data_IF_170519464175
#
_entry.id   IF_170519464175
#
_cell.length_a   1.000
_cell.length_b   1.000
_cell.length_c   1.000
_cell.angle_alpha   90.00
_cell.angle_beta   90.00
_cell.angle_gamma   90.00
#
_symmetry.space_group_name_H-M   'P 1'
#
loop_
_entity.id
_entity.type
_entity.pdbx_description
1 polymer ?
#
# COMPACT_ATOMS: atom_id res chain seq x y z
N UNK A 1 -10.87 11.74 25.78
CA UNK A 1 -9.78 11.79 25.50
C UNK A 1 -9.33 10.46 26.78
N UNK A 2 -8.71 9.41 26.44
CA UNK A 2 -8.84 8.72 27.71
C UNK A 2 -6.87 8.39 27.70
N UNK A 3 -6.37 8.40 29.20
CA UNK A 3 -5.41 8.29 29.71
C UNK A 3 -4.70 7.28 28.87
N UNK A 4 -3.33 7.40 27.76
CA UNK A 4 -2.70 6.61 27.55
C UNK A 4 -1.82 5.79 28.58
N UNK A 5 -1.51 4.25 28.22
CA UNK A 5 -0.42 3.71 29.04
C UNK A 5 0.84 3.62 28.66
N UNK A 6 1.68 3.61 29.16
CA UNK A 6 3.07 3.66 28.42
C UNK A 6 3.85 2.97 29.34
N UNK A 7 4.44 1.46 28.48
CA UNK A 7 4.53 0.32 29.06
C UNK A 7 5.37 -0.80 27.95
N UNK A 8 6.08 -1.38 28.34
CA UNK A 8 7.08 -2.69 27.97
C UNK A 8 6.23 -3.07 26.95
N UNK A 9 5.20 -3.43 27.39
CA UNK A 9 4.19 -4.61 26.52
C UNK A 9 3.59 -3.89 25.20
N UNK A 10 3.24 -2.34 25.36
CA UNK A 10 2.79 -1.46 24.89
C UNK A 10 3.85 -0.87 23.75
N UNK A 11 4.83 -0.64 23.86
CA UNK A 11 6.11 -0.70 23.18
C UNK A 11 6.50 -1.93 22.06
N UNK A 12 6.16 -2.91 22.91
CA UNK A 12 6.48 -4.34 22.04
C UNK A 12 5.46 -4.23 20.93
N UNK A 13 4.42 -4.04 21.12
CA UNK A 13 3.29 -4.25 20.09
C UNK A 13 3.46 -3.45 19.11
N UNK A 14 3.74 -2.15 19.41
CA UNK A 14 4.21 -0.94 18.56
C UNK A 14 5.28 -1.55 17.28
N UNK A 15 6.46 -2.00 18.33
CA UNK A 15 7.67 -2.67 17.19
C UNK A 15 7.11 -3.47 16.20
N UNK A 16 6.20 -4.68 16.69
CA UNK A 16 5.56 -5.67 16.16
C UNK A 16 5.20 -5.27 14.77
N UNK A 17 4.05 -4.83 15.00
CA UNK A 17 3.28 -3.95 13.88
C UNK A 17 4.32 -3.30 13.32
N UNK A 18 5.23 -2.51 13.51
CA UNK A 18 6.19 -1.70 12.71
C UNK A 18 6.89 -2.98 11.82
N UNK A 19 7.38 -3.74 12.28
CA UNK A 19 8.25 -4.73 11.78
C UNK A 19 7.09 -5.43 10.52
N UNK A 20 6.41 -5.74 10.75
CA UNK A 20 5.32 -6.05 9.60
C UNK A 20 4.89 -4.96 8.57
N UNK A 21 4.66 -3.95 9.13
CA UNK A 21 4.73 -2.33 7.81
C UNK A 21 5.51 -2.91 7.34
N UNK A 22 6.74 -2.59 7.90
CA UNK A 22 8.03 -2.45 7.15
C UNK A 22 8.38 -3.47 6.18
N UNK A 23 8.38 -4.90 6.65
CA UNK A 23 8.17 -6.06 5.44
C UNK A 23 7.16 -5.77 4.36
N UNK A 24 6.28 -5.30 4.63
CA UNK A 24 5.22 -5.30 3.21
C UNK A 24 5.68 -3.87 2.66
N UNK A 25 6.17 -3.15 2.94
CA UNK A 25 6.82 -2.27 2.30
C UNK A 25 7.60 -2.65 1.53
N UNK A 26 8.88 -3.35 2.16
CA UNK A 26 10.54 -4.36 1.62
C UNK A 26 9.87 -5.09 0.24
N UNK A 27 8.45 -5.70 0.43
CA UNK A 27 8.23 -7.02 -0.61
C UNK A 27 8.09 -6.01 -1.39
N UNK A 28 7.13 -5.12 -1.76
CA UNK A 28 6.60 -4.07 -2.60
C UNK A 28 7.89 -3.79 -3.48
N UNK A 29 8.76 -3.14 -2.71
CA UNK A 29 10.18 -2.35 -3.37
C UNK A 29 11.00 -3.28 -4.35
N UNK A 30 10.64 -4.93 -3.08
CA UNK A 30 11.29 -5.96 -4.06
C UNK A 30 10.42 -6.32 -5.72
N UNK A 31 9.35 -6.45 -5.41
CA UNK A 31 8.48 -6.94 -6.53
C UNK A 31 9.28 -5.43 -8.03
N UNK A 32 8.80 -4.07 -7.24
CA UNK A 32 8.81 -3.08 -8.29
C UNK A 32 10.19 -2.78 -8.63
N UNK A 33 11.67 -3.67 -8.24
CA UNK A 33 12.60 -3.64 -8.68
C UNK A 33 12.14 -4.33 -10.37
N UNK A 34 11.33 -4.85 -10.85
CA UNK A 34 10.79 -5.33 -11.91
C UNK A 34 10.07 -4.64 -12.57
N UNK A 35 9.32 -3.38 -12.36
CA UNK A 35 8.55 -2.98 -13.38
C UNK A 35 8.97 -1.83 -14.34
N UNK A 36 8.61 -2.34 -15.53
CA UNK A 36 8.81 -1.72 -16.59
C UNK A 36 7.89 -0.43 -16.42
N UNK A 37 7.06 -0.48 -15.84
CA UNK A 37 6.30 1.27 -16.06
C UNK A 37 5.23 1.01 -17.19
N UNK A 38 5.01 -0.40 -17.71
CA UNK A 38 3.79 -0.89 -18.29
C UNK A 38 2.21 -0.58 -17.77
N UNK A 39 1.28 0.07 -18.41
CA UNK A 39 0.38 -0.28 -17.47
C UNK A 39 -0.83 -0.96 -18.91
N UNK A 40 -1.86 -1.87 -18.15
CA UNK A 40 -2.62 -2.73 -18.24
C UNK A 40 -4.09 -2.34 -18.49
N UNK A 41 -4.99 -2.13 -19.26
CA UNK A 41 -6.06 -1.42 -19.03
C UNK A 41 -6.93 -2.10 -18.10
N UNK A 42 -7.61 -1.11 -17.18
CA UNK A 42 -8.25 -1.96 -15.87
C UNK A 42 -9.49 -3.17 -16.62
N UNK A 43 -10.30 -2.88 -17.61
CA UNK A 43 -11.20 -3.59 -18.06
C UNK A 43 -10.08 -5.29 -18.67
N UNK A 44 -8.99 -5.32 -19.13
CA UNK A 44 -8.26 -6.47 -19.11
C UNK A 44 -7.36 -7.05 -18.06
N UNK A 45 -7.72 -6.46 -17.06
CA UNK A 45 -6.97 -6.89 -15.57
C UNK A 45 -7.99 -7.72 -15.22
N UNK A 46 -7.27 -8.90 -14.57
CA UNK A 46 -7.94 -10.09 -13.73
C UNK A 46 -8.78 -9.61 -12.36
N UNK A 47 -9.37 -10.76 -12.11
CA UNK A 47 -10.66 -9.48 -11.02
C UNK A 47 -10.02 -9.35 -9.59
N UNK A 48 -8.66 -9.95 -9.24
CA UNK A 48 -7.90 -9.83 -7.81
C UNK A 48 -7.33 -8.27 -8.42
N UNK A 49 -6.27 -8.17 -9.03
CA UNK A 49 -5.90 -6.62 -9.22
C UNK A 49 -7.29 -5.60 -9.22
N UNK A 50 -8.33 -6.14 -9.89
CA UNK A 50 -9.98 -5.00 -9.69
C UNK A 50 -9.99 -4.51 -8.25
N UNK A 51 -10.31 -5.97 -7.85
CA UNK A 51 -10.79 -6.21 -6.21
C UNK A 51 -9.34 -5.22 -5.41
N UNK A 52 -8.10 -5.05 -5.47
CA UNK A 52 -7.16 -4.23 -4.57
C UNK A 52 -7.32 -3.10 -5.19
N UNK A 53 -7.65 -2.47 -6.14
CA UNK A 53 -7.92 -1.18 -6.84
C UNK A 53 -9.24 -0.62 -5.75
N UNK A 54 -10.29 -1.20 -6.03
CA UNK A 54 -11.12 -1.01 -5.42
C UNK A 54 -11.12 -0.94 -4.25
N UNK A 55 -11.04 -1.97 -3.02
CA UNK A 55 -9.85 -1.68 -1.98
C UNK A 55 -8.98 -0.71 -1.48
N UNK A 56 -8.50 -0.43 -2.19
CA UNK A 56 -7.72 0.65 -2.24
C UNK A 56 -8.05 2.35 -2.72
N UNK A 57 -9.29 1.87 -3.06
CA UNK A 57 -10.37 3.23 -3.25
C UNK A 57 -11.12 3.45 -2.21
N UNK A 58 -11.55 2.53 -1.25
CA UNK A 58 -12.38 2.80 0.09
C UNK A 58 -11.25 2.93 1.12
N UNK A 59 -10.08 2.73 0.55
CA UNK A 59 -9.29 3.17 1.99
C UNK A 59 -8.81 4.34 1.87
N UNK A 60 -8.78 4.88 0.54
CA UNK A 60 -8.11 6.55 0.34
C UNK A 60 -9.32 7.30 1.30
N UNK A 61 -10.27 7.16 1.24
CA UNK A 61 -11.96 7.87 2.24
C UNK A 61 -11.58 7.70 2.85
N UNK A 62 -10.85 6.48 4.24
CA UNK A 62 -11.11 6.70 5.35
C UNK A 62 -9.14 7.43 5.55
N UNK A 63 -8.27 7.09 4.99
CA UNK A 63 -7.55 7.89 5.00
C UNK A 63 -7.58 9.62 5.24
N UNK A 64 -8.32 9.68 4.22
CA UNK A 64 -8.38 11.74 3.87
C UNK A 64 -9.47 12.16 4.95
N UNK A 65 -10.57 11.56 4.90
CA UNK A 65 -11.65 11.69 6.45
C UNK A 65 -10.64 11.51 8.04
N UNK A 66 -9.85 10.68 7.75
CA UNK A 66 -8.74 10.04 9.23
C UNK A 66 -8.32 11.81 9.91
N UNK A 67 -7.59 12.33 8.16
CA UNK A 67 -6.68 13.36 8.36
C UNK A 67 -7.55 14.61 8.77
N UNK A 68 -8.83 15.03 7.96
CA UNK A 68 -9.53 16.17 7.96
C UNK A 68 -10.04 16.00 9.55
N UNK A 69 -10.43 14.73 10.00
CA UNK A 69 -10.85 14.97 11.40
C UNK A 69 -9.76 14.57 13.09
N UNK A 70 -8.51 14.53 12.35
CA UNK A 70 -7.31 14.31 13.16
C UNK A 70 -7.25 13.25 13.99
N UNK A 71 -8.38 11.54 13.09
CA UNK A 71 -7.98 10.36 13.77
C UNK A 71 -7.41 9.80 13.20
N UNK A 72 -5.88 9.89 14.10
CA UNK A 72 -4.50 9.01 13.57
C UNK A 72 -4.77 8.24 13.73
N UNK A 73 -5.04 7.01 14.82
CA UNK A 73 -5.53 6.08 15.48
C UNK A 73 -6.36 5.37 14.39
N UNK A 74 -7.26 5.70 13.78
CA UNK A 74 -8.40 5.16 12.90
C UNK A 74 -7.39 4.98 11.72
N UNK A 75 -6.79 6.00 11.47
CA UNK A 75 -5.68 5.74 10.22
C UNK A 75 -4.62 4.87 10.10
N UNK A 76 -3.87 4.58 11.32
CA UNK A 76 -3.04 3.62 11.56
C UNK A 76 -3.70 2.40 11.68
N UNK A 77 -4.50 2.17 11.94
CA UNK A 77 -5.32 1.16 12.13
C UNK A 77 -5.90 0.32 10.81
N UNK A 78 -6.43 1.20 10.16
CA UNK A 78 -6.72 1.18 8.71
C UNK A 78 -5.99 0.25 8.00
N UNK A 79 -4.38 1.61 7.51
CA UNK A 79 -3.54 0.74 7.18
C UNK A 79 -2.77 -0.96 7.34
N UNK A 80 -2.32 -0.62 8.79
CA UNK A 80 -1.91 -1.50 9.56
C UNK A 80 -2.86 -3.07 9.09
N UNK A 81 -4.30 -2.96 9.00
CA UNK A 81 -5.16 -4.35 8.67
C UNK A 81 -4.73 -4.38 7.80
N UNK A 82 -5.18 -3.68 6.57
CA UNK A 82 -4.83 -3.27 4.95
C UNK A 82 -4.28 -4.20 4.59
N UNK A 83 -2.23 -3.69 5.04
CA UNK A 83 -1.20 -3.60 4.58
C UNK A 83 -0.85 -5.85 5.04
N UNK A 84 -1.83 -6.40 6.52
CA UNK A 84 -1.64 -7.31 6.98
C UNK A 84 -2.27 -8.18 6.22
N UNK A 85 -3.51 -7.75 6.23
CA UNK A 85 -4.56 -9.03 5.95
C UNK A 85 -4.72 -9.08 4.26
N UNK A 86 -5.22 -7.47 3.75
CA UNK A 86 -5.35 -8.29 2.21
C UNK A 86 -4.28 -7.72 1.77
N UNK A 87 -3.49 -7.62 1.82
CA UNK A 87 -2.37 -7.42 0.84
C UNK A 87 -1.06 -8.86 2.10
N UNK A 88 -0.62 -8.99 2.44
CA UNK A 88 0.50 -10.03 2.97
C UNK A 88 -0.29 -11.11 3.23
N UNK A 89 -0.97 -11.36 3.52
CA UNK A 89 -2.34 -12.42 3.87
C UNK A 89 -2.76 -13.20 2.73
N UNK A 90 -2.95 -12.60 1.98
CA UNK A 90 -4.10 -12.68 0.67
C UNK A 90 -3.45 -12.56 -0.67
N UNK A 91 -3.10 -10.56 -0.99
CA UNK A 91 -2.96 -10.37 -2.55
C UNK A 91 -1.65 -10.82 -2.88
N UNK A 92 -0.74 -10.50 -1.70
CA UNK A 92 0.60 -10.75 -2.07
C UNK A 92 0.87 -12.60 -2.49
N UNK A 93 -0.08 -13.25 -1.08
CA UNK A 93 0.60 -14.38 -1.00
C UNK A 93 -0.04 -15.36 -2.54
N UNK A 94 -1.40 -14.88 -3.13
CA UNK A 94 -1.96 -15.66 -4.41
C UNK A 94 -0.65 -14.78 -5.47
N UNK A 95 -0.42 -13.95 -5.19
CA UNK A 95 0.43 -13.22 -6.36
C UNK A 95 1.62 -13.52 -6.57
N UNK A 96 2.44 -13.94 -5.59
CA UNK A 96 3.31 -15.08 -5.62
C UNK A 96 3.71 -15.82 -7.31
N UNK A 97 2.97 -16.52 -7.24
CA UNK A 97 3.04 -17.16 -8.76
C UNK A 97 3.01 -16.73 -9.68
N UNK A 98 2.25 -15.79 -9.82
CA UNK A 98 2.18 -15.20 -11.32
C UNK A 98 3.83 -13.88 -11.16
N UNK A 99 3.82 -13.90 -10.07
CA UNK A 99 4.98 -12.66 -10.25
C UNK A 99 6.54 -13.30 -10.23
N UNK A 100 6.82 -14.32 -9.68
CA UNK A 100 7.73 -15.25 -9.95
C UNK A 100 8.05 -16.68 -11.28
N UNK A 101 7.13 -16.70 -11.91
CA UNK A 101 6.48 -18.39 -12.52
C UNK A 101 6.13 -17.54 -14.06
N UNK A 102 5.12 -16.64 -14.20
CA UNK A 102 4.96 -16.07 -15.20
C UNK A 102 5.94 -15.13 -15.98
N UNK A 103 5.79 -15.77 -17.31
CA UNK A 103 6.83 -14.81 -18.71
C UNK A 103 6.63 -13.38 -18.25
N UNK A 104 7.36 -12.67 -18.98
CA UNK A 104 7.18 -11.13 -18.46
C UNK A 104 6.49 -10.43 -19.32
N UNK A 105 5.81 -10.80 -20.51
CA UNK A 105 4.30 -10.86 -21.55
C UNK A 105 3.12 -10.80 -21.07
N UNK A 106 3.10 -11.89 -19.54
CA UNK A 106 1.65 -12.16 -18.67
C UNK A 106 0.99 -10.81 -18.11
N UNK A 107 -0.11 -10.35 -19.34
CA UNK A 107 -1.37 -9.68 -18.67
C UNK A 107 -1.36 -9.91 -17.19
N UNK A 108 -1.51 -11.06 -16.62
CA UNK A 108 -1.68 -10.95 -15.23
C UNK A 108 -0.61 -10.74 -14.25
N UNK A 109 0.66 -10.88 -14.99
CA UNK A 109 2.17 -10.45 -13.97
C UNK A 109 2.51 -9.19 -14.24
N UNK A 110 2.13 -8.53 -15.40
CA UNK A 110 1.94 -6.50 -15.66
C UNK A 110 0.77 -5.81 -14.88
N UNK A 111 -0.39 -7.05 -14.31
CA UNK A 111 -1.55 -6.19 -13.85
C UNK A 111 -0.72 -6.30 -12.32
N UNK A 112 -0.51 -7.44 -11.96
CA UNK A 112 -0.17 -7.73 -10.66
C UNK A 112 0.77 -6.64 -10.09
N UNK A 113 1.95 -6.59 -11.07
CA UNK A 113 3.43 -5.19 -10.91
C UNK A 113 2.81 -3.78 -10.49
N UNK A 114 1.85 -3.25 -11.74
CA UNK A 114 0.90 -1.86 -11.57
C UNK A 114 -0.10 -2.65 -10.62
N UNK A 115 -0.58 -3.08 -9.97
CA UNK A 115 -1.49 -3.03 -8.81
C UNK A 115 -0.36 -3.10 -7.64
N UNK A 116 0.49 -3.71 -7.51
CA UNK A 116 2.21 -3.07 -6.32
C UNK A 116 2.14 -1.91 -6.45
N UNK A 117 2.98 -1.35 -7.89
CA UNK A 117 2.94 -0.12 -8.07
C UNK A 117 2.03 1.44 -7.06
N UNK A 118 1.10 1.23 -7.72
CA UNK A 118 0.02 1.67 -7.14
C UNK A 118 -0.55 1.79 -5.64
N UNK A 119 -0.35 0.30 -4.95
CA UNK A 119 -0.58 -0.02 -3.98
C UNK A 119 0.75 0.99 -3.15
N UNK A 120 2.30 0.84 -3.39
CA UNK A 120 3.04 1.23 -3.02
C UNK A 120 2.92 2.84 -2.75
N UNK A 121 2.55 3.53 -3.87
CA UNK A 121 2.74 4.95 -4.14
C UNK A 121 2.13 5.42 -3.08
N UNK A 122 0.57 4.70 -2.58
CA UNK A 122 -0.32 5.28 -2.03
C UNK A 122 0.36 5.04 -0.41
N UNK A 123 0.43 3.50 0.15
CA UNK A 123 0.73 3.87 1.60
C UNK A 123 1.69 4.49 1.82
N UNK A 124 2.75 4.42 1.15
CA UNK A 124 4.06 5.34 1.36
C UNK A 124 3.55 6.83 1.49
N UNK A 125 2.82 7.52 0.75
CA UNK A 125 2.25 9.10 1.15
C UNK A 125 1.24 8.72 2.07
N UNK A 126 0.80 8.42 2.03
CA UNK A 126 -0.62 8.15 3.52
C UNK A 126 0.44 8.08 4.58
N UNK A 127 0.77 7.40 4.98
CA UNK A 127 1.92 6.74 6.29
C UNK A 127 3.20 7.79 6.32
N UNK A 128 3.80 8.86 5.26
CA UNK A 128 4.74 9.61 5.60
C UNK A 128 4.06 10.70 6.72
N UNK A 129 3.31 11.08 6.25
CA UNK A 129 3.29 12.29 8.09
C UNK A 129 3.69 12.01 9.52
N UNK A 130 2.89 9.99 9.67
CA UNK A 130 3.02 9.20 10.73
C UNK A 130 4.46 8.50 10.53
N UNK A 131 5.29 8.68 10.00
CA UNK A 131 6.31 7.40 10.01
C UNK A 131 7.30 8.04 8.98
N UNK A 132 7.71 9.53 9.11
CA UNK A 132 8.56 9.91 8.31
C UNK A 132 9.82 10.18 7.49
N UNK A 133 10.62 8.84 9.00
CA UNK A 133 11.88 8.76 8.13
C UNK A 133 11.93 7.25 7.27
N UNK A 134 10.92 6.01 8.07
CA UNK A 134 10.71 5.16 6.80
C UNK A 134 10.14 5.28 5.61
N UNK A 135 9.19 6.09 5.73
CA UNK A 135 8.87 6.26 4.37
C UNK A 135 9.56 7.36 3.64
N UNK A 136 10.38 8.14 3.57
CA UNK A 136 11.32 8.86 2.86
C UNK A 136 12.46 7.51 2.25
N UNK A 137 12.28 6.78 3.54
CA UNK A 137 13.62 5.88 2.98
C UNK A 137 13.18 4.94 1.94
N UNK A 138 11.85 4.59 1.95
CA UNK A 138 11.24 3.86 0.82
C UNK A 138 10.86 4.45 -0.32
N UNK A 139 10.79 6.08 -0.24
CA UNK A 139 10.26 6.44 -1.27
C UNK A 139 11.74 6.83 -1.95
N UNK A 140 12.39 7.08 -1.61
CA UNK A 140 13.96 7.26 -2.18
C UNK A 140 14.46 6.41 -2.79
N UNK A 141 14.49 4.93 -2.02
CA UNK A 141 14.59 3.63 -3.13
C UNK A 141 14.48 3.18 -4.41
N UNK A 142 13.21 3.77 -4.54
CA UNK A 142 11.81 3.78 -5.65
C UNK A 142 12.29 4.76 -6.35
N UNK A 143 12.28 6.07 -6.00
CA UNK A 143 12.53 7.15 -6.94
C UNK A 143 13.78 7.78 -6.71
N UNK A 144 15.45 7.61 -6.91
CA UNK A 144 16.23 8.04 -6.81
C UNK A 144 16.08 9.33 -6.56
N UNK A 145 15.50 9.80 -7.59
CA UNK A 145 15.79 11.44 -8.28
C UNK A 145 14.85 12.37 -7.79
N UNK A 146 14.21 11.99 -7.13
CA UNK A 146 12.41 12.31 -5.92
C UNK A 146 13.43 13.26 -5.07
N UNK A 147 13.30 14.83 -4.43
CA UNK A 147 13.56 15.17 -3.52
C UNK A 147 13.24 14.77 -1.92
N UNK A 148 12.09 14.54 -2.08
CA UNK A 148 11.96 14.01 -0.53
C UNK A 148 10.02 13.77 -0.85
N UNK A 149 9.55 12.37 -0.29
CA UNK A 149 8.04 12.32 0.00
C UNK A 149 7.13 13.53 0.43
N UNK A 150 8.07 14.17 1.47
CA UNK A 150 7.01 15.29 2.25
C UNK A 150 6.72 16.23 1.47
N UNK A 151 7.18 16.57 0.01
CA UNK A 151 7.26 17.47 -0.77
C UNK A 151 5.84 16.91 -1.97
N UNK A 152 5.31 15.82 -1.82
CA UNK A 152 4.17 15.17 -2.48
C UNK A 152 2.86 15.39 -1.58
N UNK A 153 2.04 15.43 -2.63
CA UNK A 153 0.55 15.23 -2.47
C UNK A 153 0.19 14.02 -2.12
N UNK A 154 -0.79 13.63 -1.67
CA UNK A 154 -1.61 12.36 -1.48
C UNK A 154 -2.27 12.05 -2.70
N UNK A 155 -1.70 10.84 -3.40
CA UNK A 155 -2.37 10.46 -4.90
C UNK A 155 -3.38 10.74 -5.15
N UNK A 156 -4.11 11.02 -5.89
CA UNK A 156 -5.39 11.03 -6.38
C UNK A 156 -5.86 10.23 -6.64
N UNK A 157 -7.12 9.59 -6.50
CA UNK A 157 -7.13 7.84 -6.61
C UNK A 157 -8.77 7.99 -7.82
N UNK A 158 -8.09 7.47 -9.07
CA UNK A 158 -9.18 7.31 -10.21
C UNK A 158 -10.63 6.72 -9.44
N UNK A 159 -11.60 7.28 -9.94
CA UNK A 159 -13.36 7.01 -9.59
C UNK A 159 -13.56 5.79 -10.08
N UNK A 160 -12.82 5.54 -11.41
CA UNK A 160 -13.06 4.01 -12.05
C UNK A 160 -12.53 2.88 -11.26
N UNK A 161 -11.90 3.07 -10.25
CA UNK A 161 -11.23 1.78 -9.51
C UNK A 161 -12.51 1.38 -8.33
N UNK A 162 -13.51 2.12 -7.99
CA UNK A 162 -14.53 1.64 -7.24
C UNK A 162 -15.39 0.59 -8.50
N UNK A 163 -15.34 -0.54 -7.83
CA UNK A 163 -16.49 -1.50 -8.05
C UNK A 163 -16.92 -2.28 -7.00
N UNK A 164 -18.12 -1.74 -6.77
CA UNK A 164 -18.82 -2.83 -5.62
C UNK A 164 -19.40 -3.87 -6.03
N UNK A 165 -19.22 -4.58 -7.33
CA UNK A 165 -19.91 -5.86 -7.49
C UNK A 165 -18.50 -6.87 -7.70
N UNK A 166 -17.46 -6.61 -7.15
CA UNK A 166 -16.31 -6.93 -6.45
C UNK A 166 -16.34 -7.25 -4.46
N UNK A 167 -16.92 -6.06 -3.91
CA UNK A 167 -16.65 -6.22 -2.68
C UNK A 167 -17.70 -7.51 -1.85
#
# INVERSE_FOLDING_TARGET
WEDQRLGKNVLQTNIDAYRKLRNTIRWMLGTLAHDDGEDVPLETMPELERLMLHRLAELDEVVRQGYDAFEFKRITRALLDFMVVELSAFYFDIRKDALYCDGPSSVKRKASVQVVRHLFDCLVRWLAPMLPFTMEEAWLDRHPDAVSVHLDQFPHIPANWKNEALA
#
